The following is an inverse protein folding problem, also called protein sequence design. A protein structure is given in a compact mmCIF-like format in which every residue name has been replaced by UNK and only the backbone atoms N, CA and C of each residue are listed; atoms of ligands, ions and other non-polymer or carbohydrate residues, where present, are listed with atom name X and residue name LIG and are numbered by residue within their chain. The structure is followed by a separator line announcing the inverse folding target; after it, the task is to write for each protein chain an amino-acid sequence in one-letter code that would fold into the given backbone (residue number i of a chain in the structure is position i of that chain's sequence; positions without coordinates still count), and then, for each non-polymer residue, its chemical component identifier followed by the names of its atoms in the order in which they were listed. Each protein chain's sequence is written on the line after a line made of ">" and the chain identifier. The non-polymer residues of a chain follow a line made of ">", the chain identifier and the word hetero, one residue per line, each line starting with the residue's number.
data_IF_949233862024
#
_entry.id   IF_949233862024
#
_cell.length_a   1.000
_cell.length_b   1.000
_cell.length_c   1.000
_cell.angle_alpha   90.00
_cell.angle_beta   90.00
_cell.angle_gamma   90.00
#
_symmetry.space_group_name_H-M   'P 1'
#
loop_
_entity.id
_entity.type
_entity.pdbx_description
1 polymer ?
#
# COMPACT_ATOMS: atom_id res chain seq x y z
N UNK A 1 -12.74 -8.72 3.34
CA UNK A 1 -11.81 -9.40 3.48
C UNK A 1 -10.72 -9.37 4.51
N UNK A 2 -10.52 -10.15 5.49
CA UNK A 2 -9.91 -9.65 6.90
C UNK A 2 -8.36 -9.80 6.57
N UNK A 3 -7.63 -9.00 7.42
CA UNK A 3 -5.85 -8.72 6.96
C UNK A 3 -5.57 -10.46 7.10
N UNK A 4 -5.98 -11.62 7.90
CA UNK A 4 -4.90 -12.98 7.71
C UNK A 4 -5.64 -13.44 6.01
N UNK A 5 -7.09 -13.11 5.68
CA UNK A 5 -7.01 -13.61 4.34
C UNK A 5 -6.15 -13.05 3.35
N UNK A 6 -6.00 -11.66 3.40
CA UNK A 6 -4.98 -10.90 2.72
C UNK A 6 -3.70 -11.32 2.67
N UNK A 7 -3.33 -11.37 3.70
CA UNK A 7 -1.69 -12.18 3.80
C UNK A 7 -1.94 -13.58 3.53
N UNK A 8 -2.59 -13.90 3.15
CA UNK A 8 -2.71 -16.10 2.98
C UNK A 8 -2.89 -15.87 1.37
N UNK A 9 -3.77 -14.81 0.53
CA UNK A 9 -3.45 -14.54 -0.62
C UNK A 9 -2.19 -14.20 -1.40
N UNK A 10 -1.09 -13.13 -0.74
CA UNK A 10 0.28 -13.54 -1.45
C UNK A 10 0.67 -14.62 -1.68
N UNK A 11 0.70 -16.04 -1.08
CA UNK A 11 1.16 -17.42 -2.16
C UNK A 11 0.54 -17.10 -3.92
N UNK A 12 -0.52 -16.43 -3.93
CA UNK A 12 -1.22 -16.45 -5.68
C UNK A 12 -0.44 -15.85 -6.34
N UNK A 13 -0.68 -15.32 -7.82
CA UNK A 13 -0.24 -15.04 -8.67
C UNK A 13 -0.43 -13.69 -8.93
N UNK A 14 -1.95 -13.27 -8.36
CA UNK A 14 -2.42 -12.34 -8.74
C UNK A 14 -3.54 -11.64 -7.65
N UNK A 15 -3.86 -10.20 -7.16
CA UNK A 15 -4.85 -9.22 -6.00
C UNK A 15 -5.51 -10.59 -6.69
N UNK A 16 -6.59 -10.55 -5.34
CA UNK A 16 -8.35 -10.54 -6.05
C UNK A 16 -8.58 -10.04 -6.83
N UNK A 17 -9.76 -9.98 -7.49
CA UNK A 17 -10.24 -9.46 -8.33
C UNK A 17 -11.01 -7.69 -7.91
N UNK A 18 -11.76 -8.06 -6.86
CA UNK A 18 -12.47 -7.01 -5.70
C UNK A 18 -11.81 -6.37 -4.80
N UNK A 19 -9.96 -6.47 -4.81
CA UNK A 19 -9.37 -5.42 -4.21
C UNK A 19 -9.68 -4.31 -4.95
N UNK A 20 -9.57 -3.25 -3.57
CA UNK A 20 -9.61 -1.71 -4.10
C UNK A 20 -8.14 -1.56 -4.65
N UNK A 21 -7.88 -0.20 -5.21
CA UNK A 21 -6.64 -0.29 -5.95
C UNK A 21 -5.63 -0.10 -5.09
N UNK A 22 -5.68 0.81 -4.09
CA UNK A 22 -4.19 0.29 -2.84
C UNK A 22 -4.15 -0.71 -2.13
N UNK A 23 -5.11 -1.86 -1.76
CA UNK A 23 -5.15 -3.03 -1.86
C UNK A 23 -3.77 -3.82 -2.40
N UNK A 24 -4.65 -4.01 -3.70
CA UNK A 24 -3.82 -4.20 -4.90
C UNK A 24 -2.76 -4.21 -4.63
N UNK A 25 -2.19 -2.93 -4.82
CA UNK A 25 -0.87 -1.80 -5.07
C UNK A 25 0.03 -2.46 -3.62
N UNK A 26 -0.34 -2.64 -2.29
CA UNK A 26 0.46 -3.36 -1.30
C UNK A 26 0.03 -4.36 -1.67
N UNK A 27 -0.43 -5.78 -2.44
CA UNK A 27 -0.54 -7.07 -2.64
C UNK A 27 0.72 -7.13 -3.42
N UNK A 28 1.26 -6.52 -4.71
CA UNK A 28 2.30 -6.35 -5.21
C UNK A 28 3.03 -6.03 -4.51
N UNK A 29 3.40 -5.09 -3.98
CA UNK A 29 4.49 -4.56 -3.10
C UNK A 29 5.26 -5.37 -1.79
N UNK A 30 4.29 -6.45 -1.51
CA UNK A 30 4.93 -7.51 -0.41
C UNK A 30 5.68 -8.41 -1.61
N UNK A 31 4.91 -8.64 -2.84
CA UNK A 31 5.47 -9.87 -4.05
C UNK A 31 6.96 -9.12 -4.65
N UNK A 32 7.65 -7.73 -3.78
CA UNK A 32 8.80 -7.26 -4.53
C UNK A 32 8.29 -6.62 -6.08
N UNK A 33 7.03 -6.46 -6.43
CA UNK A 33 6.99 -5.97 -7.91
C UNK A 33 6.04 -4.47 -7.75
N UNK A 34 7.33 -3.64 -7.11
CA UNK A 34 7.13 -2.10 -6.75
C UNK A 34 6.28 -1.68 -8.06
N UNK A 35 7.05 -1.72 -9.31
CA UNK A 35 6.68 -1.05 -10.77
C UNK A 35 4.57 -1.53 -10.98
N UNK A 36 4.66 -2.76 -10.64
CA UNK A 36 3.11 -2.88 -10.70
C UNK A 36 2.39 -2.32 -9.54
N UNK A 37 2.76 -2.40 -8.26
CA UNK A 37 1.89 -1.85 -7.49
C UNK A 37 1.93 0.05 -7.77
N UNK A 38 2.74 0.27 -8.59
CA UNK A 38 2.89 1.86 -8.62
C UNK A 38 1.70 2.11 -9.92
N UNK A 39 1.58 1.59 -10.53
CA UNK A 39 0.60 1.52 -11.94
C UNK A 39 -0.38 1.17 -10.80
N UNK A 40 -0.51 0.36 -10.39
CA UNK A 40 -2.08 0.31 -9.92
C UNK A 40 -2.79 1.83 -9.15
N UNK A 41 -1.93 1.70 -8.20
CA UNK A 41 -2.00 3.34 -7.43
C UNK A 41 -1.92 4.44 -8.00
N UNK A 42 -1.51 4.50 -9.26
CA UNK A 42 -1.46 5.98 -10.21
C UNK A 42 -2.30 6.82 -10.23
N UNK A 43 -3.48 6.08 -10.73
CA UNK A 43 -4.79 6.53 -11.27
C UNK A 43 -5.77 7.22 -10.30
N UNK A 44 -5.38 6.29 -8.92
CA UNK A 44 -6.19 6.60 -7.97
C UNK A 44 -5.83 7.79 -7.01
N UNK A 45 -6.89 8.98 -7.19
CA UNK A 45 -6.68 10.37 -6.44
C UNK A 45 -6.50 10.24 -4.75
N UNK A 46 -7.39 9.16 -4.74
CA UNK A 46 -7.58 8.70 -2.75
C UNK A 46 -6.09 9.01 -1.71
N UNK A 47 -6.55 9.47 -0.55
CA UNK A 47 -5.73 9.55 0.38
C UNK A 47 -5.24 8.35 0.82
N UNK A 48 -5.95 7.38 0.23
CA UNK A 48 -5.70 5.30 0.97
C UNK A 48 -4.52 5.39 -0.32
N UNK A 49 -4.72 5.52 -1.55
CA UNK A 49 -3.47 5.55 -2.83
C UNK A 49 -2.27 6.26 -2.75
N UNK A 50 -2.53 7.48 -2.19
CA UNK A 50 -1.60 7.87 -1.69
C UNK A 50 -0.62 7.86 -0.83
N UNK A 51 -1.30 7.13 0.33
CA UNK A 51 -0.54 6.65 1.73
C UNK A 51 0.50 4.82 1.01
N UNK A 52 -0.30 4.24 -0.12
CA UNK A 52 0.28 3.69 -0.64
C UNK A 52 1.37 3.47 -1.44
N UNK A 53 1.41 5.15 -1.81
CA UNK A 53 2.22 5.41 -2.81
C UNK A 53 3.51 6.10 -1.69
N UNK A 54 3.62 6.74 -0.59
CA UNK A 54 4.03 7.03 0.61
C UNK A 54 5.03 5.96 0.89
N UNK A 55 4.14 4.96 0.88
CA UNK A 55 5.23 3.56 1.05
C UNK A 55 5.80 2.72 0.07
N UNK A 56 5.32 2.57 -0.86
CA UNK A 56 6.57 2.71 -2.02
C UNK A 56 7.83 3.25 -2.25
N UNK A 57 7.45 4.50 -2.42
CA UNK A 57 8.76 5.47 -2.49
C UNK A 57 9.89 5.38 -1.33
N UNK A 58 9.28 4.98 0.11
CA UNK A 58 9.87 4.48 1.44
C UNK A 58 10.76 3.26 1.02
N UNK A 59 10.07 2.14 0.42
CA UNK A 59 10.47 0.85 -0.08
C UNK A 59 11.82 0.85 -0.80
N UNK A 60 11.90 2.18 -1.70
CA UNK A 60 12.73 2.63 -3.02
C UNK A 60 14.02 3.23 -2.20
N UNK A 61 13.74 4.12 -1.10
CA UNK A 61 14.32 5.33 -0.40
C UNK A 61 14.28 6.58 -1.03
N UNK A 62 13.78 6.35 -2.02
CA UNK A 62 12.73 8.02 -2.22
C UNK A 62 12.15 8.57 -1.02
N UNK A 63 13.24 9.06 0.04
CA UNK A 63 12.22 9.73 1.22
C UNK A 63 11.44 11.43 0.69
N UNK A 64 12.08 11.96 -0.21
CA UNK A 64 11.89 13.09 -0.63
C UNK A 64 10.32 13.25 -1.05
N UNK A 65 10.05 12.20 -1.85
CA UNK A 65 8.75 12.03 -2.89
C UNK A 65 7.77 11.09 -1.64
N UNK A 66 8.40 10.07 -1.07
CA UNK A 66 7.72 9.31 0.30
C UNK A 66 6.91 10.96 1.26
N UNK A 67 7.81 11.37 2.06
CA UNK A 67 7.62 12.78 2.04
C UNK A 67 6.43 13.83 1.47
N UNK A 68 6.13 13.77 0.30
CA UNK A 68 5.39 14.47 -0.58
C UNK A 68 3.72 13.70 -0.07
N UNK A 69 4.16 12.12 -0.58
CA UNK A 69 2.85 11.28 -0.51
C UNK A 69 1.86 11.26 0.79
N UNK A 70 3.12 11.07 2.04
CA UNK A 70 2.43 11.02 3.36
C UNK A 70 1.60 12.41 3.26
N UNK A 71 1.57 13.92 2.62
CA UNK A 71 1.20 14.93 2.63
C UNK A 71 -0.02 14.47 2.13
N UNK A 72 -0.16 14.04 0.71
CA UNK A 72 -1.30 14.29 0.03
C UNK A 72 -2.02 12.73 0.61
N UNK A 73 -1.84 12.01 1.61
CA UNK A 73 -2.60 10.69 2.58
C UNK A 73 -3.06 11.45 3.76
N UNK A 74 -2.85 12.74 4.07
CA UNK A 74 -2.92 13.56 5.38
C UNK A 74 -2.62 12.16 6.51
N UNK A 75 -1.61 11.62 6.76
CA UNK A 75 -0.47 10.60 7.19
C UNK A 75 0.85 11.24 7.53
N UNK A 76 1.11 10.83 8.72
CA UNK A 76 2.54 11.11 9.26
C UNK A 76 3.71 10.35 8.59
N UNK A 77 4.71 11.14 8.30
CA UNK A 77 5.74 9.67 7.72
C UNK A 77 6.07 8.81 8.74
N UNK A 78 6.20 7.66 8.01
CA UNK A 78 6.28 6.59 9.28
C UNK A 78 7.84 6.28 9.32
N UNK A 79 7.94 5.75 10.85
CA UNK A 79 9.49 5.69 11.33
C UNK A 79 9.46 4.24 11.89
N UNK A 80 8.88 3.57 11.69
CA UNK A 80 8.75 2.02 12.21
C UNK A 80 9.31 1.55 11.07
N UNK A 81 9.67 -0.23 10.96
CA UNK A 81 9.79 -0.56 9.86
C UNK A 81 8.87 -0.89 8.54
N UNK A 82 9.52 -0.99 7.24
CA UNK A 82 8.80 -1.10 6.41
C UNK A 82 7.72 -2.34 6.58
N UNK A 83 7.83 -3.91 6.82
CA UNK A 83 7.26 -4.56 7.15
C UNK A 83 5.92 -4.07 8.40
N UNK A 84 6.10 -3.40 9.67
CA UNK A 84 5.09 -2.93 10.24
C UNK A 84 4.10 -1.59 9.52
N UNK A 85 5.38 -0.88 8.55
CA UNK A 85 4.11 0.09 8.14
C UNK A 85 2.76 -0.48 7.31
N UNK A 86 3.52 -1.63 6.39
CA UNK A 86 2.41 -2.23 5.57
C UNK A 86 1.67 -2.82 5.86
N UNK A 87 1.64 -3.56 7.03
CA UNK A 87 1.01 -4.11 8.44
C UNK A 87 -0.34 -3.33 8.56
N UNK A 88 0.26 -2.02 9.01
CA UNK A 88 -0.34 -1.56 9.45
C UNK A 88 -1.55 -0.74 8.13
N UNK A 89 -0.92 -0.28 6.98
CA UNK A 89 -1.71 0.09 5.67
C UNK A 89 -2.39 -0.82 5.45
N UNK A 90 -2.67 -2.06 5.23
CA UNK A 90 -3.09 -3.07 4.93
C UNK A 90 -4.54 -3.35 6.11
N UNK A 91 -4.11 -3.36 7.32
CA UNK A 91 -5.16 -3.51 8.35
C UNK A 91 -6.01 -2.40 8.12
N UNK A 92 -5.43 -1.40 7.83
CA UNK A 92 -6.55 0.01 8.00
C UNK A 92 -7.63 0.08 6.91
N UNK A 93 -6.77 -0.12 5.78
CA UNK A 93 -7.68 -0.54 4.23
C UNK A 93 -8.74 -1.41 4.50
N UNK A 94 -8.17 -2.62 5.09
CA UNK A 94 -9.13 -3.53 5.09
C UNK A 94 -10.63 -3.69 6.27
N UNK A 95 -10.12 -2.22 7.11
CA UNK A 95 -11.22 -2.07 8.14
C UNK A 95 -12.05 -1.17 7.84
N UNK A 96 -11.74 0.15 6.69
CA UNK A 96 -12.12 0.73 6.08
C UNK A 96 -13.09 0.31 5.41
N UNK A 97 -14.92 0.18 5.67
CA UNK A 97 -15.91 0.16 4.85
C UNK A 97 -16.20 1.16 4.73
N UNK A 98 -15.73 1.88 3.47
CA UNK A 98 -16.60 3.29 3.20
C UNK A 98 -17.81 2.93 2.73
#
# INVERSE_FOLDING_TARGET
>A
MNAAAFIASLDGAAPAPHLSAPLAGLWWAAKGDWDQAHKIVQDDQGRDAAWVHAYLHRVEGDLGNAGYWYRQAGQPAAKDSLEAEWERIAVTLLGSTT
#
